data_IF_283415701673
#
_entry.id   IF_283415701673
#
_cell.length_a   1.000
_cell.length_b   1.000
_cell.length_c   1.000
_cell.angle_alpha   90.00
_cell.angle_beta   90.00
_cell.angle_gamma   90.00
#
_symmetry.space_group_name_H-M   'P 1'
#
loop_
_entity.id
_entity.type
_entity.pdbx_description
1 polymer ?
#
# COMPACT_ATOMS: atom_id res chain seq x y z
N UNK A 1 11.75 26.88 -11.49
CA UNK A 1 11.48 26.79 -10.18
C UNK A 1 12.77 26.09 -9.27
N UNK A 2 13.68 26.06 -8.53
CA UNK A 2 14.90 25.40 -8.34
C UNK A 2 13.80 24.62 -6.71
N UNK A 3 14.60 23.34 -6.65
CA UNK A 3 13.57 21.88 -6.15
C UNK A 3 13.73 22.30 -4.52
N UNK A 4 14.52 23.32 -4.15
CA UNK A 4 14.36 24.11 -3.02
C UNK A 4 13.07 25.10 -2.77
N UNK A 5 12.49 25.33 -4.06
CA UNK A 5 11.29 26.16 -4.15
C UNK A 5 10.18 25.40 -3.96
N UNK A 6 9.67 24.23 -4.13
CA UNK A 6 8.68 23.64 -4.31
C UNK A 6 8.10 23.18 -3.04
N UNK A 7 6.40 23.60 -3.44
CA UNK A 7 5.59 22.93 -1.64
C UNK A 7 6.11 21.76 -1.19
N UNK A 8 5.79 21.41 -0.07
CA UNK A 8 5.98 20.19 0.23
C UNK A 8 4.85 19.46 0.27
N UNK A 9 4.13 18.71 -0.30
CA UNK A 9 2.65 18.04 -0.25
C UNK A 9 2.53 16.96 0.48
N UNK A 10 1.77 16.57 1.14
CA UNK A 10 1.51 15.45 1.74
C UNK A 10 0.08 15.38 1.27
N UNK A 11 -0.28 14.40 1.38
CA UNK A 11 -1.46 13.51 1.56
C UNK A 11 -1.84 13.07 2.37
N UNK A 12 -1.22 12.71 3.61
CA UNK A 12 -1.59 12.36 4.85
C UNK A 12 -0.49 11.38 5.92
N UNK A 13 -0.80 10.70 6.93
CA UNK A 13 -0.21 9.50 7.65
C UNK A 13 -0.08 8.66 6.40
N UNK A 14 1.38 7.50 6.69
CA UNK A 14 0.96 5.93 6.23
C UNK A 14 0.28 5.23 7.24
N UNK A 15 -0.30 4.33 7.18
CA UNK A 15 -1.15 3.66 7.88
C UNK A 15 -0.53 2.15 7.05
N UNK A 16 0.10 1.42 8.34
CA UNK A 16 0.33 -0.16 8.59
C UNK A 16 -0.49 -0.56 9.53
N UNK A 17 -1.30 -1.67 8.74
CA UNK A 17 -1.98 -2.16 10.14
C UNK A 17 -1.73 -3.54 10.74
N UNK A 18 -1.96 -4.03 11.79
CA UNK A 18 -1.48 -5.68 11.74
C UNK A 18 -0.71 -6.40 11.06
N UNK A 19 0.15 -7.23 10.94
CA UNK A 19 0.78 -8.46 10.09
C UNK A 19 0.82 -8.49 8.94
N UNK A 20 1.46 -6.73 8.46
CA UNK A 20 1.51 -6.82 6.90
C UNK A 20 2.98 -6.95 6.82
N UNK A 21 3.40 -7.60 5.76
CA UNK A 21 4.58 -7.48 5.07
C UNK A 21 4.86 -7.06 4.16
N UNK A 22 5.95 -6.29 3.88
CA UNK A 22 6.75 -5.17 3.35
C UNK A 22 7.99 -5.69 2.66
N UNK A 23 7.62 -6.27 1.09
CA UNK A 23 9.16 -6.54 0.45
C UNK A 23 10.08 -5.38 0.61
N UNK A 24 11.54 -6.21 -0.37
CA UNK A 24 12.13 -4.88 0.34
C UNK A 24 12.25 -3.76 -1.17
N UNK A 25 12.72 -2.61 -1.35
CA UNK A 25 12.25 -1.55 -1.77
C UNK A 25 11.15 -0.91 -1.81
N UNK A 26 10.03 -1.78 -1.69
CA UNK A 26 8.82 -1.53 -1.99
C UNK A 26 8.84 0.08 -1.65
N UNK A 27 8.06 1.13 -2.62
CA UNK A 27 7.44 2.45 -1.89
C UNK A 27 5.98 2.89 -1.58
N UNK A 28 5.58 3.42 -0.48
CA UNK A 28 4.12 3.89 -0.28
C UNK A 28 3.85 5.19 0.39
N UNK A 29 3.38 5.73 -1.16
CA UNK A 29 2.74 7.38 -1.09
C UNK A 29 2.38 7.56 0.05
N UNK A 30 2.10 9.01 0.79
CA UNK A 30 1.83 10.00 1.47
C UNK A 30 0.21 9.09 1.29
N UNK A 31 -0.80 9.41 3.16
CA UNK A 31 -2.31 9.13 2.69
C UNK A 31 -2.03 7.95 2.20
N UNK A 32 -1.61 6.74 1.93
CA UNK A 32 -2.39 5.05 2.22
C UNK A 32 -2.13 4.82 3.35
N UNK A 33 -3.14 3.90 3.38
CA UNK A 33 -3.70 3.06 4.31
C UNK A 33 -3.55 1.49 3.21
N UNK A 34 -2.48 0.83 4.48
CA UNK A 34 -2.44 -1.10 4.05
C UNK A 34 -3.17 -2.00 4.81
N UNK A 35 -3.93 -2.63 4.40
CA UNK A 35 -4.77 -3.28 5.51
C UNK A 35 -3.93 -4.66 6.08
N UNK A 36 -4.20 -5.14 7.38
CA UNK A 36 -4.62 -6.32 7.58
C UNK A 36 -3.78 -7.38 7.24
N UNK A 37 -2.98 -7.96 7.75
CA UNK A 37 -2.40 -9.15 6.94
C UNK A 37 -2.01 -9.04 5.09
N UNK A 38 -1.67 -7.76 4.91
CA UNK A 38 -1.65 -7.33 3.50
C UNK A 38 -0.12 -7.93 3.24
N UNK A 39 0.10 -8.42 1.83
CA UNK A 39 1.68 -8.84 1.39
C UNK A 39 1.97 -7.66 0.64
N UNK A 40 2.82 -6.79 0.38
CA UNK A 40 3.79 -6.06 -0.57
C UNK A 40 4.90 -6.30 -0.99
N UNK A 41 4.46 -6.33 -2.58
CA UNK A 41 5.85 -7.62 -3.42
C UNK A 41 7.09 -6.51 -3.55
N UNK A 42 8.22 -7.30 -3.61
CA UNK A 42 9.50 -6.26 -3.85
C UNK A 42 9.26 -5.42 -4.80
N UNK A 43 9.63 -4.09 -4.71
CA UNK A 43 10.00 -2.91 -5.57
C UNK A 43 8.26 -2.34 -6.31
N UNK A 44 7.60 -2.98 -5.28
CA UNK A 44 5.84 -2.13 -5.53
C UNK A 44 5.99 -0.78 -5.00
N UNK A 45 5.27 0.24 -5.61
CA UNK A 45 4.99 1.26 -5.73
C UNK A 45 3.31 1.36 -5.53
N UNK A 46 3.34 1.66 -4.28
CA UNK A 46 1.56 1.69 -3.77
C UNK A 46 0.98 2.89 -3.51
N UNK A 47 0.43 3.14 -4.01
CA UNK A 47 -0.32 4.34 -4.34
C UNK A 47 -1.88 4.73 -4.22
N UNK A 48 -2.47 3.54 -3.53
CA UNK A 48 -3.69 3.79 -3.36
C UNK A 48 -3.72 2.67 -2.23
N UNK A 49 -5.30 2.80 -1.30
CA UNK A 49 -5.43 2.02 -0.39
C UNK A 49 -5.43 0.31 -0.73
N UNK A 50 -4.91 -0.50 0.47
CA UNK A 50 -4.87 -1.96 -0.17
C UNK A 50 -5.56 -2.34 0.91
N UNK A 51 -6.69 -3.21 0.08
CA UNK A 51 -7.59 -3.67 1.17
C UNK A 51 -6.57 -4.96 1.95
N UNK A 52 -7.38 -5.47 3.32
CA UNK A 52 -6.82 -6.31 3.79
C UNK A 52 -6.48 -7.86 3.33
N UNK A 53 -5.67 -8.56 4.14
CA UNK A 53 -5.78 -10.45 3.61
C UNK A 53 -5.63 -10.14 2.35
N UNK A 54 -4.42 -9.36 1.49
CA UNK A 54 -4.37 -9.28 -0.21
C UNK A 54 -2.76 -9.27 -0.87
N UNK A 55 -2.31 -9.56 -1.48
CA UNK A 55 -1.24 -9.43 -2.11
C UNK A 55 -1.29 -8.57 -3.10
N UNK A 56 -0.35 -7.12 -3.05
CA UNK A 56 0.08 -6.34 -4.03
C UNK A 56 1.21 -6.32 -4.50
N UNK A 57 1.48 -5.95 -6.14
CA UNK A 57 2.37 -6.04 -6.87
C UNK A 57 2.47 -4.76 -7.95
N UNK A 58 3.78 -4.85 -8.12
CA UNK A 58 3.81 -3.70 -9.67
C UNK A 58 4.13 -2.08 -9.65
N UNK A 59 4.32 -1.00 -10.64
CA UNK A 59 4.22 0.07 -10.26
C UNK A 59 3.50 0.33 -11.60
N UNK A 60 1.67 0.98 -11.13
CA UNK A 60 1.70 1.36 -9.89
C UNK A 60 1.05 -0.44 -9.33
N UNK A 61 1.67 -0.31 -7.85
CA UNK A 61 0.93 -1.62 -7.47
C UNK A 61 -0.77 -1.70 -7.65
N UNK A 62 -1.06 -2.95 -8.01
CA UNK A 62 -2.40 -3.95 -8.21
C UNK A 62 -2.64 -4.96 -7.37
N UNK A 63 -3.61 -5.73 -6.64
CA UNK A 63 -4.17 -6.57 -6.03
C UNK A 63 -4.14 -7.98 -7.03
N UNK A 64 -2.85 -8.37 -7.05
CA UNK A 64 -2.56 -10.08 -7.97
C UNK A 64 -3.25 -10.82 -7.28
N UNK A 65 -3.44 -11.33 -5.81
CA UNK A 65 -4.41 -12.18 -5.05
C UNK A 65 -5.25 -11.44 -3.76
N UNK A 66 -6.36 -12.06 -3.61
CA UNK A 66 -7.30 -11.70 -2.23
C UNK A 66 -7.04 -13.14 -1.42
N UNK A 67 -6.77 -12.67 0.08
CA UNK A 67 -7.68 -13.84 0.47
C UNK A 67 -8.95 -13.73 1.44
N UNK A 68 -9.73 -12.95 1.20
CA UNK A 68 -10.90 -12.76 1.71
C UNK A 68 -12.09 -13.36 0.55
N UNK A 69 -11.73 -14.53 1.10
CA UNK A 69 -12.91 -15.70 0.80
C UNK A 69 -14.19 -14.60 0.76
N UNK A 70 -15.58 -14.81 0.25
CA UNK A 70 -16.80 -14.21 0.23
C UNK A 70 -17.63 -14.93 1.59
N UNK A 71 -17.00 -14.38 3.05
CA UNK A 71 -17.88 -15.24 4.04
C UNK A 71 -17.63 -14.16 5.13
N UNK A 72 -18.04 -13.15 4.70
CA UNK A 72 -19.25 -12.11 5.58
C UNK A 72 -20.71 -11.40 5.25
N UNK A 73 -21.21 -13.17 4.61
CA UNK A 73 -22.68 -12.23 4.60
C UNK A 73 -23.02 -13.84 5.76
N UNK A 74 -22.92 -13.43 7.29
CA UNK A 74 -24.13 -14.73 8.16
C UNK A 74 -23.69 -13.23 8.88
#
# INVERSE_FOLDING_TARGET
>A
MQPSKRDLYIKGPVVIEDNVWIGDKASIHSGVTIGKGTIVACNAVVTKDVPPYSVVAGVPAKVIKSYISSLEEK
#
